data_IF_918270542538
#
_entry.id   IF_918270542538
#
_cell.length_a   1.000
_cell.length_b   1.000
_cell.length_c   1.000
_cell.angle_alpha   90.00
_cell.angle_beta   90.00
_cell.angle_gamma   90.00
#
_symmetry.space_group_name_H-M   'P 1'
#
loop_
_entity.id
_entity.type
_entity.pdbx_description
1 polymer ?
#
# COMPACT_ATOMS: atom_id res chain seq x y z
N UNK A 1 38.46 -5.07 -5.99
CA UNK A 1 39.11 -5.05 -6.87
C UNK A 1 39.20 -3.01 -7.21
N UNK A 2 37.77 -2.30 -6.37
CA UNK A 2 38.46 -0.33 -6.51
C UNK A 2 39.49 -0.45 -5.22
N UNK A 3 39.83 -0.86 -4.11
CA UNK A 3 40.92 -0.94 -3.24
C UNK A 3 42.27 -0.95 -3.97
N UNK A 4 42.66 -1.90 -5.03
CA UNK A 4 43.73 -1.56 -5.28
C UNK A 4 44.31 -0.67 -6.79
N UNK A 5 42.99 0.00 -6.82
CA UNK A 5 43.21 0.56 -8.04
C UNK A 5 43.62 2.15 -7.44
N UNK A 6 42.99 2.44 -6.51
CA UNK A 6 42.93 3.48 -5.44
C UNK A 6 44.36 3.74 -5.01
N UNK A 7 45.02 2.77 -4.50
CA UNK A 7 46.17 2.66 -3.68
C UNK A 7 47.11 2.54 -4.62
N UNK A 8 47.07 1.92 -6.26
CA UNK A 8 48.24 2.01 -6.88
C UNK A 8 47.94 3.65 -7.63
N UNK A 9 46.79 4.58 -7.88
CA UNK A 9 46.66 5.67 -7.95
C UNK A 9 47.17 7.10 -7.38
N UNK A 10 47.16 6.53 -5.95
CA UNK A 10 48.10 7.40 -4.60
C UNK A 10 49.19 7.34 -4.73
N UNK A 11 49.99 6.05 -4.99
CA UNK A 11 51.36 5.89 -5.29
C UNK A 11 51.65 6.73 -6.49
N UNK A 12 50.91 6.89 -7.77
CA UNK A 12 51.35 7.58 -8.52
C UNK A 12 51.24 8.66 -8.52
N UNK A 13 50.62 9.80 -7.42
CA UNK A 13 50.00 10.84 -7.36
C UNK A 13 51.75 11.15 -6.36
N UNK A 14 51.69 10.46 -5.70
CA UNK A 14 53.43 10.67 -4.37
C UNK A 14 54.37 10.56 -5.20
N UNK A 15 54.66 9.93 -6.25
CA UNK A 15 55.85 10.06 -7.31
C UNK A 15 56.03 11.12 -8.32
N UNK A 16 54.90 12.28 -8.12
CA UNK A 16 55.12 12.67 -9.56
C UNK A 16 55.12 14.47 -9.01
N UNK A 17 54.34 14.46 -7.66
CA UNK A 17 54.42 15.90 -7.14
C UNK A 17 55.38 16.28 -5.90
N UNK A 18 55.86 17.52 -5.36
CA UNK A 18 56.56 17.75 -4.56
C UNK A 18 55.46 17.78 -3.10
N UNK A 19 56.70 17.39 -1.83
CA UNK A 19 55.96 17.06 -0.78
C UNK A 19 55.03 18.11 -0.22
N UNK A 20 55.31 19.47 -0.86
CA UNK A 20 55.09 21.43 -0.03
C UNK A 20 53.55 20.92 -1.35
N UNK A 21 53.42 20.58 -2.30
CA UNK A 21 51.73 20.27 -3.24
C UNK A 21 51.34 19.31 -2.57
N UNK A 22 51.41 18.08 -2.50
CA UNK A 22 50.86 17.37 -1.43
C UNK A 22 50.21 18.11 -0.41
N UNK A 23 50.81 18.64 0.43
CA UNK A 23 50.62 19.28 1.83
C UNK A 23 49.66 20.00 1.70
N UNK A 24 49.69 20.86 0.22
CA UNK A 24 48.24 21.91 0.10
C UNK A 24 47.15 21.86 -0.61
N UNK A 25 47.41 20.58 -1.40
CA UNK A 25 46.34 19.82 -1.93
C UNK A 25 45.14 19.43 -0.62
N UNK A 26 46.54 18.62 0.52
CA UNK A 26 45.43 18.34 1.52
C UNK A 26 44.92 19.09 2.59
N UNK A 27 45.36 20.40 2.71
CA UNK A 27 44.72 21.69 3.26
C UNK A 27 43.72 21.73 2.63
N UNK A 28 43.82 22.22 1.06
CA UNK A 28 42.46 22.49 0.32
C UNK A 28 41.34 21.74 0.24
N UNK A 29 41.79 20.33 0.51
CA UNK A 29 40.92 19.46 0.74
C UNK A 29 40.13 19.42 1.76
N UNK A 30 41.00 19.84 3.28
CA UNK A 30 40.28 19.80 4.59
C UNK A 30 39.06 20.96 4.38
N UNK A 31 39.66 22.24 4.20
CA UNK A 31 38.94 23.21 3.91
C UNK A 31 37.44 23.13 3.35
N UNK A 32 37.69 22.23 2.19
CA UNK A 32 36.53 22.44 1.17
C UNK A 32 35.56 21.05 1.87
N UNK A 33 36.08 20.26 2.70
CA UNK A 33 34.86 19.08 3.55
C UNK A 33 34.34 20.08 4.97
N UNK A 34 35.62 21.31 5.06
CA UNK A 34 34.63 21.73 6.57
C UNK A 34 33.70 22.81 5.73
N UNK A 35 33.58 23.49 4.99
CA UNK A 35 32.90 24.02 4.43
C UNK A 35 31.56 23.30 3.69
N UNK A 36 31.46 22.22 3.33
CA UNK A 36 30.03 21.13 3.47
C UNK A 36 29.74 20.93 4.40
N UNK A 37 30.42 20.90 5.51
CA UNK A 37 30.37 20.14 7.06
C UNK A 37 29.26 21.44 7.42
N UNK A 38 29.93 22.63 7.03
CA UNK A 38 28.95 23.95 7.73
C UNK A 38 27.79 24.09 7.07
N UNK A 39 27.57 23.80 5.41
CA UNK A 39 26.68 24.02 4.51
C UNK A 39 25.69 22.78 4.90
N UNK A 40 26.07 22.22 5.21
CA UNK A 40 25.19 20.43 5.87
C UNK A 40 24.17 20.60 6.96
N UNK A 41 25.22 21.39 8.11
CA UNK A 41 24.52 21.73 9.41
C UNK A 41 23.37 22.90 8.98
N UNK A 42 23.74 23.90 8.19
CA UNK A 42 22.60 25.06 7.90
C UNK A 42 21.53 24.98 6.87
N UNK A 43 21.65 23.53 6.35
CA UNK A 43 20.22 22.94 5.42
C UNK A 43 19.53 22.16 6.48
N UNK A 44 20.04 21.62 8.03
CA UNK A 44 19.73 20.66 8.96
C UNK A 44 18.80 21.30 9.86
N UNK A 45 19.13 22.89 10.04
CA UNK A 45 18.93 23.85 10.69
C UNK A 45 17.17 24.32 10.02
N UNK A 46 17.76 24.42 8.75
CA UNK A 46 16.58 25.16 8.20
C UNK A 46 15.21 24.08 7.74
N UNK A 47 15.92 22.44 7.53
CA UNK A 47 14.53 21.93 7.29
C UNK A 47 14.01 21.62 8.84
N UNK A 48 14.85 21.78 9.40
CA UNK A 48 14.03 21.65 10.99
C UNK A 48 12.83 22.74 11.29
N UNK A 49 13.43 23.87 10.76
CA UNK A 49 12.50 25.33 11.29
C UNK A 49 11.11 24.90 10.12
N UNK A 50 11.66 24.72 8.82
CA UNK A 50 10.21 24.13 8.15
C UNK A 50 9.45 23.19 8.35
N UNK A 51 9.90 22.09 9.42
CA UNK A 51 9.13 21.17 9.56
C UNK A 51 8.49 21.72 10.92
N UNK A 52 8.85 22.37 11.36
CA UNK A 52 8.08 22.88 12.92
C UNK A 52 7.25 23.63 12.55
N UNK A 53 7.04 24.45 11.73
CA UNK A 53 6.53 24.97 11.20
C UNK A 53 5.01 24.60 10.37
N UNK A 54 5.21 23.80 9.72
CA UNK A 54 4.65 22.66 9.15
C UNK A 54 3.36 21.65 9.84
N UNK A 55 4.41 21.18 11.14
CA UNK A 55 3.48 20.54 12.23
C UNK A 55 2.68 21.54 12.84
N UNK A 56 3.07 23.14 13.38
CA UNK A 56 1.86 23.69 13.66
C UNK A 56 0.75 24.20 12.78
N UNK A 57 0.70 24.39 11.29
CA UNK A 57 -0.22 24.46 10.39
C UNK A 57 -0.80 22.84 10.69
N UNK A 58 -0.41 22.04 10.68
CA UNK A 58 -1.33 20.53 10.96
C UNK A 58 -1.96 20.90 12.28
N UNK A 59 -1.63 20.87 13.22
CA UNK A 59 -2.37 21.35 14.30
C UNK A 59 -3.85 22.31 14.33
N UNK A 60 -2.92 23.28 13.70
CA UNK A 60 -4.27 24.45 13.34
C UNK A 60 -5.56 24.29 12.30
N UNK A 61 -4.83 23.38 11.52
CA UNK A 61 -5.79 22.59 9.93
C UNK A 61 -7.14 21.55 11.51
N UNK A 62 -6.16 20.63 11.69
CA UNK A 62 -6.89 20.01 13.27
C UNK A 62 -8.10 20.30 13.50
N UNK A 63 -8.05 21.32 14.49
CA UNK A 63 -8.53 22.25 15.41
C UNK A 63 -9.54 23.00 14.64
N UNK A 64 -9.52 23.35 13.41
CA UNK A 64 -10.40 24.14 12.54
C UNK A 64 -11.60 23.27 11.76
N UNK A 65 -10.91 22.34 11.20
CA UNK A 65 -11.40 20.92 10.84
C UNK A 65 -12.66 20.23 12.11
N UNK A 66 -11.82 20.16 13.14
CA UNK A 66 -13.14 19.31 14.71
C UNK A 66 -14.31 20.51 14.85
N UNK A 67 -13.83 22.12 14.87
CA UNK A 67 -14.99 22.99 15.12
C UNK A 67 -15.51 22.78 14.30
N UNK A 68 -15.58 23.24 12.92
CA UNK A 68 -16.45 22.95 11.90
C UNK A 68 -17.73 21.62 11.59
N UNK A 69 -16.82 20.53 12.58
CA UNK A 69 -17.83 19.04 12.31
C UNK A 69 -18.83 19.78 13.68
N UNK A 70 -18.43 19.98 15.14
CA UNK A 70 -18.93 20.14 15.58
C UNK A 70 -20.03 21.00 15.68
N UNK A 71 -19.95 21.92 14.81
CA UNK A 71 -21.30 22.64 14.48
C UNK A 71 -22.59 21.93 13.69
N UNK A 72 -21.40 21.24 12.76
CA UNK A 72 -23.33 20.33 11.40
C UNK A 72 -23.68 19.43 12.73
N UNK A 73 -23.15 18.42 14.20
CA UNK A 73 -23.70 18.27 15.11
C UNK A 73 -24.84 18.95 15.79
N UNK A 74 -24.85 19.64 16.74
CA UNK A 74 -25.52 21.16 17.08
C UNK A 74 -26.99 21.56 15.67
N UNK A 75 -26.65 21.29 14.74
CA UNK A 75 -27.39 21.26 13.79
C UNK A 75 -28.48 20.60 13.51
N UNK A 76 -27.72 19.77 13.78
CA UNK A 76 -28.71 18.12 13.22
C UNK A 76 -29.55 17.99 14.30
N UNK A 77 -29.51 18.03 15.86
CA UNK A 77 -30.00 17.56 16.93
C UNK A 77 -30.99 19.18 16.65
N UNK A 78 -30.99 19.78 16.48
CA UNK A 78 -31.79 21.07 16.78
C UNK A 78 -32.92 20.52 15.04
N UNK A 79 -33.41 19.88 14.28
CA UNK A 79 -33.75 19.70 13.24
C UNK A 79 -34.76 18.51 13.97
N UNK A 80 -34.02 17.49 14.58
CA UNK A 80 -34.72 16.57 15.44
C UNK A 80 -36.02 16.85 16.18
N UNK A 81 -35.87 17.58 16.51
CA UNK A 81 -36.55 18.20 18.01
C UNK A 81 -37.65 18.82 17.29
N UNK A 82 -37.58 18.99 16.35
CA UNK A 82 -39.06 20.35 15.23
C UNK A 82 -39.98 18.90 15.02
N UNK A 83 -39.33 17.29 14.67
CA UNK A 83 -40.38 16.64 14.12
C UNK A 83 -40.97 15.99 15.16
N UNK A 84 -40.49 15.84 16.04
CA UNK A 84 -41.34 15.11 17.82
C UNK A 84 -42.76 15.83 17.92
N UNK A 85 -43.18 16.18 17.68
CA UNK A 85 -44.90 17.03 17.93
C UNK A 85 -45.77 16.78 16.90
N UNK A 86 -46.14 15.80 17.46
CA UNK A 86 -47.95 15.33 16.47
C UNK A 86 -48.98 16.26 16.71
N UNK A 87 -49.48 17.29 15.72
CA UNK A 87 -50.60 17.98 15.73
C UNK A 87 -51.53 16.53 14.92
N UNK A 88 -52.41 16.08 15.40
CA UNK A 88 -53.62 15.41 14.74
C UNK A 88 -53.97 16.29 13.68
N UNK A 89 -54.18 15.48 12.34
CA UNK A 89 -55.67 16.08 11.65
C UNK A 89 -55.65 15.01 10.16
N UNK A 90 -57.05 14.25 10.22
CA UNK A 90 -57.80 13.63 9.48
C UNK A 90 -57.09 13.22 8.49
N UNK A 91 -57.96 12.32 7.53
CA UNK A 91 -57.88 11.39 6.31
C UNK A 91 -58.33 11.90 5.36
N UNK A 92 -57.69 11.81 3.81
CA UNK A 92 -58.29 11.59 2.72
C UNK A 92 -57.82 10.89 2.11
N UNK A 93 -58.40 10.29 0.30
CA UNK A 93 -58.02 8.94 -0.14
C UNK A 93 -57.22 9.54 -1.36
N UNK A 94 -56.48 9.03 -1.95
CA UNK A 94 -55.77 8.55 -3.07
C UNK A 94 -55.79 9.28 -4.21
N UNK A 95 -54.96 9.29 -5.29
CA UNK A 95 -54.57 8.40 -5.84
C UNK A 95 -52.86 7.83 -6.09
N UNK A 96 -52.62 6.82 -6.21
CA UNK A 96 -51.26 6.12 -6.53
C UNK A 96 -50.42 6.90 -7.54
N UNK A 97 -49.48 7.59 -7.23
CA UNK A 97 -48.17 7.36 -7.78
C UNK A 97 -47.04 7.05 -7.19
N UNK A 98 -46.33 6.25 -7.68
CA UNK A 98 -45.20 5.47 -7.37
C UNK A 98 -43.95 5.58 -7.77
N UNK A 99 -44.01 6.70 -6.39
CA UNK A 99 -42.83 6.79 -5.91
C UNK A 99 -41.18 5.80 -5.69
N UNK A 100 -40.93 5.66 -5.90
CA UNK A 100 -39.25 4.88 -5.93
C UNK A 100 -38.74 5.33 -4.83
N UNK A 101 -39.35 4.42 -3.57
CA UNK A 101 -38.53 4.49 -2.27
C UNK A 101 -36.97 4.27 -2.81
N UNK A 102 -36.01 5.47 -2.40
CA UNK A 102 -34.78 4.91 -2.64
C UNK A 102 -34.66 4.73 -1.37
N UNK A 103 -34.59 3.86 -0.58
CA UNK A 103 -34.00 3.09 0.73
C UNK A 103 -32.49 3.68 0.34
N UNK A 104 -31.63 4.65 1.07
CA UNK A 104 -30.82 5.16 1.57
C UNK A 104 -30.60 4.01 2.58
N UNK A 105 -29.58 2.78 2.27
CA UNK A 105 -29.43 1.42 3.04
C UNK A 105 -28.33 2.45 4.26
N UNK A 106 -29.06 2.32 5.42
CA UNK A 106 -27.81 2.81 6.43
C UNK A 106 -27.22 1.68 6.60
N UNK A 107 -25.90 1.95 5.73
CA UNK A 107 -24.75 1.05 6.27
C UNK A 107 -24.14 1.24 8.07
N UNK A 108 -24.79 0.18 8.38
CA UNK A 108 -24.98 0.31 9.84
C UNK A 108 -23.20 -0.45 9.79
N UNK A 109 -22.57 -0.09 10.26
CA UNK A 109 -20.68 -0.65 10.29
C UNK A 109 -21.15 -1.72 11.58
N UNK A 110 -21.18 -2.94 10.89
CA UNK A 110 -21.57 -3.95 11.85
C UNK A 110 -20.14 -4.54 12.20
N UNK A 111 -19.40 -3.85 13.42
CA UNK A 111 -18.48 -4.23 13.88
C UNK A 111 -18.57 -5.48 14.58
N UNK A 112 -17.94 -6.19 13.76
CA UNK A 112 -17.95 -7.70 14.46
C UNK A 112 -16.91 -7.99 15.52
N UNK A 113 -17.37 -7.96 16.89
CA UNK A 113 -16.18 -8.19 17.76
C UNK A 113 -15.62 -9.38 17.24
N UNK A 114 -14.51 -9.29 16.90
CA UNK A 114 -13.37 -10.42 16.94
C UNK A 114 -13.08 -11.15 18.48
N UNK A 115 -13.88 -12.11 18.82
CA UNK A 115 -12.72 -12.75 20.08
C UNK A 115 -11.82 -13.38 19.63
N UNK A 116 -11.04 -13.49 20.82
CA UNK A 116 -10.38 -14.34 20.77
C UNK A 116 -9.67 -15.73 20.39
N UNK A 117 -11.10 -16.30 20.20
CA UNK A 117 -11.16 -17.51 19.57
C UNK A 117 -11.14 -17.42 18.42
N UNK A 118 -12.48 -16.85 17.98
CA UNK A 118 -12.71 -16.71 16.11
C UNK A 118 -11.64 -16.11 15.41
N UNK A 119 -10.96 -15.19 16.11
CA UNK A 119 -9.33 -14.84 15.52
C UNK A 119 -8.34 -16.48 15.48
N UNK A 120 -8.38 -17.24 16.22
CA UNK A 120 -7.77 -18.15 15.70
C UNK A 120 -8.08 -19.06 15.23
N UNK A 121 -9.17 -19.28 15.02
CA UNK A 121 -10.25 -20.14 13.90
C UNK A 121 -9.70 -19.35 12.56
N UNK A 122 -9.57 -18.21 12.42
CA UNK A 122 -9.17 -17.56 11.35
C UNK A 122 -8.01 -17.92 10.29
N UNK A 123 -7.31 -18.09 11.56
CA UNK A 123 -5.69 -17.88 11.55
C UNK A 123 -5.23 -19.56 11.48
N UNK A 124 -5.91 -20.39 12.13
CA UNK A 124 -5.55 -21.81 12.06
C UNK A 124 -6.32 -22.48 11.23
N UNK A 125 -6.96 -22.38 10.24
CA UNK A 125 -8.01 -22.76 9.59
C UNK A 125 -7.05 -23.28 8.16
N UNK A 126 -7.04 -24.81 7.81
CA UNK A 126 -6.38 -25.56 7.28
C UNK A 126 -6.79 -25.71 5.56
N UNK A 127 -8.18 -25.73 5.45
CA UNK A 127 -9.01 -26.26 4.51
C UNK A 127 -9.03 -24.90 3.51
N UNK A 128 -8.91 -25.07 2.10
CA UNK A 128 -9.18 -23.96 1.37
C UNK A 128 -9.13 -24.48 0.31
N UNK A 129 -10.16 -23.54 -0.76
CA UNK A 129 -10.33 -23.82 -1.39
C UNK A 129 -9.24 -22.48 -2.63
N UNK A 130 -8.92 -23.08 -4.12
CA UNK A 130 -8.19 -22.37 -4.26
C UNK A 130 -8.10 -22.07 -6.17
N UNK A 131 -8.10 -21.03 -5.99
CA UNK A 131 -7.93 -20.22 -7.59
C UNK A 131 -6.40 -19.89 -8.15
N UNK A 132 -6.42 -20.11 -9.28
CA UNK A 132 -4.95 -20.20 -10.29
C UNK A 132 -5.10 -19.34 -11.24
N UNK A 133 -4.54 -18.21 -11.20
CA UNK A 133 -4.14 -17.30 -12.95
C UNK A 133 -2.86 -16.92 -13.11
N UNK A 134 -2.62 -18.15 -14.18
CA UNK A 134 -0.99 -18.10 -14.41
C UNK A 134 -0.75 -17.94 -15.55
N UNK A 135 -1.64 -16.92 -16.58
CA UNK A 135 -1.41 -16.59 -17.78
C UNK A 135 -0.68 -14.42 -17.91
N UNK A 136 -0.34 -14.58 -16.87
CA UNK A 136 0.78 -13.33 -16.79
C UNK A 136 1.74 -13.63 -17.72
N UNK A 137 1.54 -12.45 -18.68
CA UNK A 137 2.83 -12.03 -19.25
C UNK A 137 4.25 -11.71 -18.37
N UNK A 138 5.74 -11.34 -18.56
CA UNK A 138 6.68 -10.88 -17.93
C UNK A 138 7.01 -9.65 -17.05
N UNK A 139 6.56 -9.38 -16.06
CA UNK A 139 6.47 -8.55 -15.27
C UNK A 139 4.79 -7.78 -15.40
N UNK A 140 4.02 -8.66 -16.34
CA UNK A 140 2.57 -7.96 -15.85
C UNK A 140 2.10 -8.01 -14.41
N UNK A 141 1.51 -7.29 -14.23
CA UNK A 141 0.67 -6.85 -13.35
C UNK A 141 -1.04 -7.14 -12.91
N UNK A 142 -1.76 -5.99 -13.77
CA UNK A 142 -2.65 -6.15 -14.33
C UNK A 142 -3.21 -7.90 -14.55
N UNK A 143 -4.78 -7.57 -13.90
CA UNK A 143 -5.26 -8.96 -14.36
C UNK A 143 -5.78 -8.64 -15.92
N UNK A 144 -5.49 -10.19 -16.52
CA UNK A 144 -6.05 -9.93 -18.15
C UNK A 144 -8.10 -10.03 -17.71
N UNK A 145 -9.02 -10.29 -18.91
CA UNK A 145 -9.89 -10.35 -19.07
C UNK A 145 -10.28 -11.99 -18.31
N UNK A 146 -9.76 -12.84 -18.86
CA UNK A 146 -9.97 -14.38 -18.53
C UNK A 146 -10.01 -14.73 -17.28
N UNK A 147 -8.58 -14.14 -16.35
CA UNK A 147 -8.32 -14.12 -15.46
C UNK A 147 -9.34 -13.69 -14.30
N UNK A 148 -10.11 -12.29 -14.93
CA UNK A 148 -10.95 -11.65 -13.84
C UNK A 148 -12.23 -12.76 -13.82
N UNK A 149 -12.66 -13.07 -14.92
CA UNK A 149 -13.88 -13.43 -15.17
C UNK A 149 -13.90 -14.74 -14.13
N UNK A 150 -12.79 -16.08 -14.08
CA UNK A 150 -12.45 -16.92 -13.52
C UNK A 150 -12.53 -16.82 -12.03
N UNK A 151 -11.82 -15.38 -11.35
CA UNK A 151 -12.06 -14.87 -10.43
C UNK A 151 -13.00 -14.73 -9.86
N UNK A 152 -13.55 -13.97 -10.93
CA UNK A 152 -15.17 -13.14 -10.27
C UNK A 152 -15.89 -14.79 -10.04
N UNK A 153 -15.72 -15.53 -10.66
CA UNK A 153 -16.80 -17.07 -10.38
C UNK A 153 -16.29 -17.40 -8.94
N UNK A 154 -14.94 -17.71 -8.68
CA UNK A 154 -14.25 -18.41 -7.57
C UNK A 154 -14.81 -17.49 -6.67
N UNK A 155 -14.43 -16.28 -6.66
CA UNK A 155 -15.18 -15.51 -5.27
C UNK A 155 -16.46 -15.12 -5.18
N UNK A 156 -17.29 -15.36 -5.82
CA UNK A 156 -19.15 -15.34 -5.18
C UNK A 156 -19.07 -16.54 -4.75
N UNK A 157 -18.61 -17.99 -5.69
CA UNK A 157 -18.56 -18.95 -5.00
C UNK A 157 -18.18 -19.20 -3.46
N UNK A 158 -17.16 -18.54 -3.20
CA UNK A 158 -16.38 -18.76 -2.13
C UNK A 158 -16.60 -17.28 -1.16
N UNK A 159 -17.94 -16.87 -0.96
CA UNK A 159 -18.72 -15.84 -0.18
C UNK A 159 -18.59 -16.10 1.56
N UNK A 160 -18.56 -17.16 1.97
CA UNK A 160 -18.42 -17.37 3.10
C UNK A 160 -16.93 -17.57 3.89
N UNK A 161 -16.08 -17.58 2.68
CA UNK A 161 -14.72 -17.86 3.48
C UNK A 161 -14.26 -16.85 4.64
N UNK A 162 -13.87 -17.84 5.30
CA UNK A 162 -13.04 -16.72 6.67
C UNK A 162 -12.38 -15.88 6.08
N UNK A 163 -10.83 -16.21 5.52
CA UNK A 163 -10.26 -15.09 4.68
C UNK A 163 -9.55 -15.59 3.01
N UNK A 164 -9.42 -14.42 2.83
CA UNK A 164 -8.80 -14.93 1.26
C UNK A 164 -7.15 -14.43 1.69
N UNK A 165 -6.37 -15.14 1.29
CA UNK A 165 -5.16 -15.32 0.77
C UNK A 165 -4.42 -15.11 -0.60
N UNK A 166 -3.74 -14.48 -0.64
CA UNK A 166 -3.41 -13.73 -2.62
C UNK A 166 -1.94 -13.70 -2.11
N UNK A 167 -1.23 -14.76 -3.32
CA UNK A 167 -0.04 -15.04 -2.99
C UNK A 167 0.59 -14.84 -5.07
N UNK A 168 1.34 -13.84 -5.21
CA UNK A 168 2.03 -13.90 -6.49
C UNK A 168 2.86 -14.64 -7.06
N UNK A 169 2.60 -15.80 -7.99
CA UNK A 169 3.94 -16.18 -8.43
C UNK A 169 4.53 -15.73 -9.69
N UNK A 170 5.83 -16.17 -9.38
CA UNK A 170 6.64 -15.54 -10.27
C UNK A 170 7.35 -16.85 -11.16
N UNK A 171 8.25 -16.55 -12.10
CA UNK A 171 8.85 -17.86 -13.00
C UNK A 171 9.90 -17.46 -13.27
N UNK A 172 11.03 -17.98 -13.76
CA UNK A 172 12.10 -17.80 -14.63
C UNK A 172 12.28 -16.59 -15.55
N UNK A 173 11.42 -16.45 -16.07
CA UNK A 173 11.81 -15.18 -17.11
C UNK A 173 11.40 -13.71 -16.52
N UNK A 174 10.42 -13.72 -15.54
CA UNK A 174 10.76 -12.91 -14.43
C UNK A 174 11.85 -12.24 -13.85
N UNK A 175 12.06 -13.63 -13.55
CA UNK A 175 13.88 -13.64 -12.78
C UNK A 175 14.85 -12.98 -13.97
N UNK A 176 14.82 -14.04 -14.81
CA UNK A 176 15.89 -13.21 -16.27
C UNK A 176 15.66 -11.68 -16.56
N UNK A 177 14.45 -11.17 -16.61
CA UNK A 177 13.92 -9.96 -16.57
C UNK A 177 14.74 -9.11 -15.06
N UNK A 178 14.35 -9.38 -14.26
CA UNK A 178 15.02 -8.70 -13.11
C UNK A 178 16.85 -8.76 -12.78
N UNK A 179 17.11 -9.78 -13.77
CA UNK A 179 18.79 -9.63 -14.08
C UNK A 179 19.57 -9.20 -14.90
N UNK A 180 18.39 -8.84 -16.27
CA UNK A 180 18.54 -7.96 -16.89
C UNK A 180 18.61 -6.31 -16.73
N UNK A 181 17.94 -5.82 -15.76
CA UNK A 181 17.49 -5.00 -15.07
C UNK A 181 18.77 -4.24 -14.13
N UNK A 182 19.29 -5.63 -13.18
CA UNK A 182 19.99 -5.43 -12.36
C UNK A 182 21.28 -6.76 -12.25
N UNK A 183 22.35 -6.20 -12.12
CA UNK A 183 23.58 -7.06 -11.81
C UNK A 183 23.55 -7.58 -10.27
N UNK A 184 23.61 -6.47 -9.64
CA UNK A 184 22.87 -6.89 -8.37
C UNK A 184 22.22 -7.69 -7.46
N UNK A 185 22.46 -8.87 -7.11
CA UNK A 185 21.43 -9.64 -6.56
C UNK A 185 20.19 -9.25 -5.07
N UNK A 186 20.74 -8.14 -4.90
CA UNK A 186 19.80 -7.78 -3.48
C UNK A 186 19.05 -6.97 -4.26
N UNK A 187 19.25 -5.89 -5.04
CA UNK A 187 18.22 -5.37 -6.12
C UNK A 187 17.41 -5.97 -7.07
N UNK A 188 18.00 -6.96 -7.55
CA UNK A 188 17.18 -7.90 -8.20
C UNK A 188 16.16 -8.59 -7.47
N UNK A 189 16.25 -9.10 -5.59
CA UNK A 189 15.22 -9.63 -5.38
C UNK A 189 14.28 -8.09 -4.78
N UNK A 190 14.68 -6.95 -4.56
CA UNK A 190 13.82 -5.79 -4.45
C UNK A 190 13.03 -5.70 -5.83
N UNK A 191 13.71 -5.81 -6.90
CA UNK A 191 12.39 -6.09 -8.32
C UNK A 191 11.62 -6.94 -8.50
N UNK A 192 12.05 -8.23 -7.83
CA UNK A 192 10.97 -9.26 -8.06
C UNK A 192 9.66 -8.72 -6.45
N UNK A 193 10.15 -8.70 -5.65
CA UNK A 193 9.58 -8.44 -4.49
C UNK A 193 8.41 -7.34 -4.83
N UNK A 194 8.79 -6.35 -4.99
CA UNK A 194 7.97 -4.84 -6.01
C UNK A 194 7.12 -5.51 -6.77
N UNK A 195 7.47 -5.83 -7.56
CA UNK A 195 6.37 -6.70 -8.79
C UNK A 195 5.27 -7.74 -8.67
N UNK A 196 6.06 -8.24 -7.86
CA UNK A 196 5.07 -9.91 -6.82
C UNK A 196 4.08 -9.03 -5.85
N UNK A 197 4.20 -7.77 -5.08
CA UNK A 197 3.58 -6.82 -4.26
C UNK A 197 2.45 -6.09 -5.16
N UNK A 198 2.89 -5.48 -6.26
CA UNK A 198 1.68 -4.67 -7.00
C UNK A 198 1.17 -6.01 -7.18
N UNK A 199 1.50 -7.46 -7.85
CA UNK A 199 0.26 -8.05 -8.59
C UNK A 199 -0.44 -8.77 -7.41
N UNK A 200 -0.20 -8.74 -6.20
CA UNK A 200 -1.14 -9.12 -4.85
C UNK A 200 -1.81 -8.04 -4.54
N UNK A 201 -1.83 -6.67 -4.64
CA UNK A 201 -2.31 -5.15 -4.37
C UNK A 201 -3.51 -5.30 -5.59
N UNK A 202 -3.13 -5.20 -7.05
CA UNK A 202 -3.89 -5.72 -8.15
C UNK A 202 -5.32 -6.33 -7.53
N UNK A 203 -5.16 -7.38 -7.69
CA UNK A 203 -5.81 -8.80 -7.16
C UNK A 203 -6.25 -8.35 -5.90
N UNK A 204 -6.14 -7.67 -4.73
CA UNK A 204 -6.95 -7.26 -3.86
C UNK A 204 -7.86 -6.30 -4.13
N UNK A 205 -7.58 -5.41 -4.42
CA UNK A 205 -8.40 -4.24 -4.97
C UNK A 205 -9.46 -5.08 -5.90
N UNK A 206 -9.20 -5.62 -6.79
CA UNK A 206 -10.50 -6.79 -7.85
C UNK A 206 -11.36 -8.05 -6.54
N UNK A 207 -10.33 -8.03 -5.84
CA UNK A 207 -10.92 -8.91 -4.43
C UNK A 207 -12.18 -7.75 -3.82
N UNK A 208 -11.70 -6.87 -3.62
CA UNK A 208 -12.49 -5.98 -3.12
C UNK A 208 -14.16 -5.35 -3.52
N UNK A 209 -13.44 -5.33 -5.07
CA UNK A 209 -14.66 -4.82 -6.44
C UNK A 209 -15.64 -5.32 -6.21
N UNK A 210 -15.22 -6.98 -6.12
CA UNK A 210 -16.73 -8.01 -6.32
C UNK A 210 -17.00 -8.45 -5.09
N UNK A 211 -16.69 -8.78 -4.14
CA UNK A 211 -16.90 -8.84 -2.73
C UNK A 211 -17.12 -7.38 -1.50
N UNK A 212 -17.37 -7.06 -1.87
CA UNK A 212 -16.98 -5.77 -1.08
C UNK A 212 -15.87 -5.19 0.13
N UNK A 213 -15.98 -4.43 0.80
CA UNK A 213 -14.91 -4.09 1.65
C UNK A 213 -14.78 -4.66 3.22
N UNK A 214 -15.88 -5.55 3.37
CA UNK A 214 -15.99 -6.19 4.84
C UNK A 214 -14.82 -7.69 4.76
N UNK A 215 -14.46 -7.87 3.88
CA UNK A 215 -13.82 -9.40 3.54
C UNK A 215 -12.35 -8.92 4.29
N UNK A 216 -11.79 -10.25 4.89
CA UNK A 216 -10.88 -10.12 5.52
C UNK A 216 -10.02 -10.91 3.97
N UNK A 217 -8.61 -9.85 3.59
CA UNK A 217 -7.77 -10.44 3.26
C UNK A 217 -6.46 -10.57 3.78
N UNK A 218 -5.53 -11.37 3.76
CA UNK A 218 -4.59 -11.47 3.97
C UNK A 218 -3.59 -11.45 2.68
N UNK A 219 -2.87 -9.80 2.43
CA UNK A 219 -2.16 -10.40 1.47
C UNK A 219 -0.37 -10.79 2.10
N UNK A 220 0.20 -11.49 1.01
CA UNK A 220 1.67 -11.96 1.75
C UNK A 220 2.37 -10.89 1.27
N UNK A 221 3.88 -11.14 1.81
CA UNK A 221 5.20 -10.40 1.32
C UNK A 221 5.93 -11.43 0.84
N UNK A 222 5.54 -12.48 0.70
CA UNK A 222 6.34 -13.70 -0.06
C UNK A 222 5.70 -13.70 -1.51
N UNK A 223 6.77 -14.08 -2.84
CA UNK A 223 6.15 -14.74 -4.14
C UNK A 223 6.74 -15.84 -3.36
N UNK A 224 6.27 -16.85 -4.63
CA UNK A 224 6.04 -18.38 -4.97
C UNK A 224 6.98 -18.58 -6.18
N UNK A 225 8.27 -18.86 -6.42
CA UNK A 225 9.19 -19.12 -7.85
C UNK A 225 8.13 -20.79 -8.16
N UNK A 226 7.62 -20.45 -9.45
CA UNK A 226 7.36 -21.59 -9.68
C UNK A 226 8.51 -22.88 -10.84
N UNK A 227 8.58 -23.89 -10.46
CA UNK A 227 9.47 -24.79 -11.16
C UNK A 227 8.78 -24.82 -12.70
N UNK A 228 7.48 -24.69 -12.93
CA UNK A 228 6.80 -24.47 -14.59
C UNK A 228 7.05 -23.57 -14.75
N UNK A 229 6.36 -23.30 -16.11
CA UNK A 229 6.35 -21.73 -16.80
C UNK A 229 5.31 -20.59 -16.15
N UNK A 230 5.07 -21.29 -15.22
CA UNK A 230 3.86 -20.40 -14.64
C UNK A 230 4.02 -18.65 -13.64
N UNK A 231 3.16 -18.29 -14.44
CA UNK A 231 3.38 -16.77 -13.31
C UNK A 231 2.25 -15.95 -13.29
N UNK A 232 1.99 -15.91 -12.52
CA UNK A 232 0.93 -14.22 -12.12
C UNK A 232 0.75 -14.82 -10.74
N UNK A 233 -0.62 -15.05 -10.16
CA UNK A 233 -1.29 -15.26 -8.81
C UNK A 233 -2.22 -16.06 -8.75
N UNK A 234 -2.62 -16.60 -7.35
CA UNK A 234 -3.62 -17.56 -6.99
C UNK A 234 -3.81 -16.80 -5.29
N UNK A 235 -5.39 -17.45 -5.48
CA UNK A 235 -5.96 -16.88 -3.95
C UNK A 235 -6.17 -17.76 -3.70
N UNK A 236 -6.41 -18.50 -1.84
CA UNK A 236 -7.21 -19.06 -1.64
C UNK A 236 -8.41 -18.48 -0.49
N UNK A 237 -8.89 -19.42 -0.50
CA UNK A 237 -10.61 -18.96 0.36
C UNK A 237 -10.32 -20.01 1.43
N UNK A 238 -10.25 -19.84 2.73
CA UNK A 238 -9.93 -20.12 4.03
C UNK A 238 -11.37 -20.79 4.81
N UNK A 239 -11.53 -21.54 5.19
CA UNK A 239 -12.72 -22.21 5.54
C UNK A 239 -12.18 -23.12 7.30
#
# INVERSE_FOLDING_TARGET
MQDNQKEELKKILQKSMSQEEIHEKLVEQKLKIEEKKQEKTKQKKIFYILFTLLIMFLVVAITYYFVLNSQKIKNYEEKVQIINNPKKIEIQKEPKVEEKIILKEVIVEKQIPITKEKFKEIFLSKNFNLAKCYDYKVFQIKLDNSCKDNLKEFLLNNTQALRFEIIAVINNEDIKKATVLSNDKTLQEYILKGMARHRVLEVSWYTKEVLGNEILLTPVNYYLSSKKQNKGVMIKAYY
#
